data_IF_046520650931
#
_entry.id   IF_046520650931
#
_cell.length_a   1.000
_cell.length_b   1.000
_cell.length_c   1.000
_cell.angle_alpha   90.00
_cell.angle_beta   90.00
_cell.angle_gamma   90.00
#
_symmetry.space_group_name_H-M   'P 1'
#
loop_
_entity.id
_entity.type
_entity.pdbx_description
1 polymer ?
#
# COMPACT_ATOMS: atom_id res chain seq x y z
N UNK A 1 -4.60 -0.61 9.44
CA UNK A 1 -5.09 -1.39 8.04
C UNK A 1 -4.09 -1.97 7.65
N UNK A 2 -3.29 -1.59 7.45
CA UNK A 2 -2.15 -1.73 6.11
C UNK A 2 -0.95 -2.40 6.82
N UNK A 3 -0.59 -2.46 8.38
CA UNK A 3 0.32 -3.09 9.14
C UNK A 3 -0.21 -4.28 9.21
N UNK A 4 -1.64 -4.61 9.21
CA UNK A 4 -2.61 -5.81 9.60
C UNK A 4 -2.15 -7.20 8.98
N UNK A 5 -1.36 -8.51 9.06
CA UNK A 5 -1.00 -9.32 8.56
C UNK A 5 0.22 -8.96 7.59
N UNK A 6 0.68 -8.28 7.88
CA UNK A 6 1.95 -8.04 7.23
C UNK A 6 3.34 -7.50 8.42
N UNK A 7 2.85 -7.05 9.45
CA UNK A 7 3.42 -7.12 10.95
C UNK A 7 3.45 -7.66 12.06
N UNK A 8 4.06 -8.04 13.04
CA UNK A 8 3.81 -8.49 13.93
C UNK A 8 2.87 -7.40 14.83
N UNK A 9 1.75 -7.81 15.05
CA UNK A 9 1.04 -6.47 16.03
C UNK A 9 0.86 -7.62 17.68
N UNK A 10 1.36 -7.08 18.44
CA UNK A 10 1.25 -7.43 19.96
C UNK A 10 0.89 -6.48 20.32
N UNK A 11 -0.77 -6.88 21.15
CA UNK A 11 -1.31 -5.50 21.60
C UNK A 11 -1.44 -5.79 23.54
N UNK A 12 -0.27 -6.43 23.94
CA UNK A 12 0.28 -6.69 25.23
C UNK A 12 1.33 -6.25 25.44
N UNK A 13 2.00 -5.53 24.20
CA UNK A 13 3.83 -5.20 24.44
C UNK A 13 3.50 -3.71 24.09
N UNK A 14 2.42 -3.37 22.64
CA UNK A 14 2.39 -2.02 22.60
C UNK A 14 0.56 -1.85 22.99
N UNK A 15 0.16 -0.51 24.15
CA UNK A 15 -1.56 -0.60 24.20
C UNK A 15 -1.96 0.37 23.34
N UNK A 16 -2.42 -0.40 22.71
CA UNK A 16 -3.03 0.16 21.75
C UNK A 16 -4.75 0.22 22.34
N UNK A 17 -5.41 1.37 21.78
CA UNK A 17 -7.01 1.52 22.07
C UNK A 17 -7.86 1.02 21.12
N UNK A 18 -7.59 1.30 19.78
CA UNK A 18 -8.07 0.66 18.91
C UNK A 18 -7.03 0.50 17.68
N UNK A 19 -7.55 -0.79 17.06
CA UNK A 19 -7.02 -1.76 15.74
C UNK A 19 -7.85 -1.43 14.75
N UNK A 20 -7.89 -1.17 13.29
CA UNK A 20 -8.65 -1.53 12.48
C UNK A 20 -8.45 -2.87 11.63
N UNK A 21 -8.94 -3.80 10.73
CA UNK A 21 -8.58 -4.32 9.67
C UNK A 21 -9.71 -4.43 8.77
N UNK A 22 -9.31 -4.41 7.45
CA UNK A 22 -10.20 -4.51 6.00
C UNK A 22 -9.70 -5.91 5.88
N UNK A 23 -10.59 -7.19 5.37
CA UNK A 23 -9.76 -8.30 5.33
C UNK A 23 -9.36 -8.26 3.21
N UNK A 24 -9.74 -7.34 2.48
CA UNK A 24 -9.49 -7.37 1.41
C UNK A 24 -7.98 -6.78 1.40
N UNK A 25 -7.65 -6.56 2.52
CA UNK A 25 -5.56 -5.90 2.49
C UNK A 25 -5.07 -6.82 2.70
N UNK A 26 -5.79 -8.00 3.11
CA UNK A 26 -4.79 -9.85 3.65
C UNK A 26 -5.57 -10.26 3.11
N UNK A 27 -5.64 -10.16 1.50
CA UNK A 27 -6.20 -11.02 0.25
C UNK A 27 -7.76 -11.51 0.83
N UNK A 28 -8.38 -11.39 1.92
CA UNK A 28 -9.86 -11.62 1.83
C UNK A 28 -10.91 -11.31 1.24
N UNK A 29 -12.31 -11.13 1.77
CA UNK A 29 -12.98 -10.95 1.11
C UNK A 29 -13.25 -8.91 1.50
N UNK A 30 -14.11 -8.67 0.03
CA UNK A 30 -14.42 -7.20 0.25
C UNK A 30 -15.90 -7.26 1.24
N UNK A 31 -16.05 -5.67 1.52
CA UNK A 31 -17.37 -5.71 3.02
C UNK A 31 -17.60 -6.30 4.14
N UNK A 32 -16.16 -6.92 4.35
CA UNK A 32 -15.49 -7.29 6.09
C UNK A 32 -14.42 -6.87 6.49
N UNK A 33 -14.73 -6.17 7.83
CA UNK A 33 -13.32 -6.20 8.32
C UNK A 33 -12.98 -6.38 9.99
N UNK A 34 -12.57 -5.85 11.15
CA UNK A 34 -12.53 -6.09 12.54
C UNK A 34 -12.10 -5.02 12.73
N UNK A 35 -12.80 -4.32 13.96
CA UNK A 35 -11.84 -3.33 15.06
C UNK A 35 -11.80 -3.98 16.37
N UNK A 36 -10.34 -4.14 16.72
CA UNK A 36 -9.53 -4.22 18.22
C UNK A 36 -9.85 -3.16 19.23
N UNK A 37 -10.62 -2.95 20.22
CA UNK A 37 -11.13 -2.19 20.65
C UNK A 37 -10.85 -2.67 22.55
N UNK A 38 -9.76 -2.19 23.17
CA UNK A 38 -9.16 -2.34 24.43
C UNK A 38 -10.12 -2.76 25.13
N UNK A 39 -10.36 -3.41 26.21
CA UNK A 39 -11.11 -3.89 27.56
C UNK A 39 -11.02 -2.32 28.09
N UNK A 40 -12.33 -2.03 28.67
CA UNK A 40 -12.58 -0.96 29.65
C UNK A 40 -12.44 0.36 28.97
N UNK A 41 -12.64 0.48 27.26
CA UNK A 41 -13.05 1.76 27.01
C UNK A 41 -14.42 1.83 26.63
N UNK A 42 -15.09 3.33 27.22
CA UNK A 42 -16.70 3.52 27.59
C UNK A 42 -16.81 4.23 25.65
N UNK A 43 -17.25 3.68 25.37
CA UNK A 43 -17.16 3.77 23.73
C UNK A 43 -19.02 3.64 23.31
N UNK A 44 -20.08 4.46 23.37
CA UNK A 44 -20.57 4.97 22.65
C UNK A 44 -21.30 3.97 21.02
N UNK A 45 -22.49 3.15 21.19
CA UNK A 45 -22.34 2.69 19.74
C UNK A 45 -22.61 3.81 18.95
N UNK A 46 -22.22 4.00 17.65
CA UNK A 46 -22.75 4.83 16.28
C UNK A 46 -24.05 4.27 16.02
N UNK A 47 -24.19 3.00 15.74
CA UNK A 47 -25.32 2.21 14.96
C UNK A 47 -25.86 1.40 16.30
N UNK A 48 -26.80 2.19 16.71
CA UNK A 48 -27.92 1.41 17.78
C UNK A 48 -28.49 0.10 17.45
N UNK A 49 -29.26 -0.55 18.24
CA UNK A 49 -30.24 -1.63 17.84
C UNK A 49 -29.83 -2.70 18.88
N UNK A 50 -30.24 -3.90 18.61
CA UNK A 50 -29.94 -5.04 18.96
C UNK A 50 -28.68 -5.21 19.27
N UNK A 51 -28.36 -6.56 20.29
CA UNK A 51 -27.10 -6.28 21.21
C UNK A 51 -25.72 -7.02 20.73
N UNK A 52 -25.72 -7.06 19.60
CA UNK A 52 -24.67 -7.66 18.85
C UNK A 52 -23.11 -7.08 18.74
N UNK A 53 -22.56 -7.58 18.40
CA UNK A 53 -20.60 -6.53 18.76
C UNK A 53 -20.80 -6.08 20.64
N UNK A 54 -21.31 -7.20 21.14
CA UNK A 54 -21.28 -6.91 22.58
C UNK A 54 -21.74 -5.28 23.22
N UNK A 55 -22.50 -4.71 22.36
CA UNK A 55 -23.48 -3.63 21.93
C UNK A 55 -22.83 -2.41 21.67
N UNK A 56 -21.45 -2.20 20.91
CA UNK A 56 -20.49 -1.68 20.36
C UNK A 56 -20.98 -1.57 18.72
N UNK A 57 -22.24 -2.23 17.89
CA UNK A 57 -22.35 -2.08 16.67
C UNK A 57 -23.78 -2.89 16.81
N UNK A 58 -24.81 -2.39 16.61
CA UNK A 58 -26.08 -2.99 16.33
C UNK A 58 -25.90 -3.61 14.98
N UNK A 59 -27.44 -4.72 14.63
CA UNK A 59 -27.09 -5.52 13.09
C UNK A 59 -27.10 -6.90 13.30
N UNK A 60 -27.84 -7.36 12.54
CA UNK A 60 -27.07 -9.11 11.73
C UNK A 60 -25.68 -9.32 11.65
N UNK A 61 -24.95 -10.40 11.97
CA UNK A 61 -23.69 -10.66 11.78
C UNK A 61 -23.16 -11.16 10.22
N UNK A 62 -22.10 -10.86 9.71
CA UNK A 62 -22.11 -11.38 8.20
C UNK A 62 -21.55 -12.77 8.46
N UNK A 63 -21.77 -13.70 9.13
CA UNK A 63 -21.07 -14.97 9.28
C UNK A 63 -20.24 -15.54 8.30
N UNK A 64 -20.78 -15.69 6.86
CA UNK A 64 -19.86 -15.49 5.96
C UNK A 64 -18.68 -15.05 5.35
N UNK A 65 -18.75 -13.53 5.63
CA UNK A 65 -17.50 -12.69 5.91
C UNK A 65 -16.92 -12.92 6.82
N UNK A 66 -17.31 -13.19 8.16
CA UNK A 66 -16.51 -13.42 9.29
C UNK A 66 -15.61 -14.58 8.97
N UNK A 67 -16.03 -15.48 8.64
CA UNK A 67 -15.35 -17.65 8.52
C UNK A 67 -14.32 -16.83 7.23
N UNK A 68 -14.62 -15.75 6.62
CA UNK A 68 -14.01 -15.85 5.11
C UNK A 68 -12.31 -14.50 5.60
N UNK A 69 -12.78 -13.79 6.54
CA UNK A 69 -11.79 -12.94 7.12
C UNK A 69 -11.00 -13.75 8.30
N UNK A 70 -11.70 -15.02 9.13
CA UNK A 70 -10.80 -15.53 9.78
C UNK A 70 -9.55 -16.41 9.12
N UNK A 71 -10.26 -17.03 8.19
CA UNK A 71 -9.48 -18.04 7.11
C UNK A 71 -8.15 -16.96 6.40
N UNK A 72 -8.65 -15.78 5.85
CA UNK A 72 -7.75 -15.06 5.46
C UNK A 72 -6.66 -14.58 6.83
N UNK A 73 -7.13 -14.31 7.62
CA UNK A 73 -6.16 -13.91 8.64
C UNK A 73 -5.03 -15.10 9.12
N UNK A 74 -5.74 -16.05 9.84
CA UNK A 74 -4.74 -17.04 9.82
C UNK A 74 -4.10 -17.28 8.82
N UNK A 75 -4.12 -17.48 7.75
CA UNK A 75 -2.88 -17.49 6.11
C UNK A 75 -1.80 -16.65 6.41
N UNK A 76 -2.43 -14.74 6.49
CA UNK A 76 -1.42 -13.93 6.45
C UNK A 76 -0.48 -13.97 7.43
N UNK A 77 -0.89 -14.87 9.06
CA UNK A 77 0.24 -14.93 9.94
C UNK A 77 0.41 -16.25 9.54
N UNK A 78 0.04 -16.89 9.51
CA UNK A 78 1.60 -18.53 9.17
C UNK A 78 2.56 -18.17 7.88
N UNK A 79 1.95 -16.89 6.74
CA UNK A 79 3.06 -16.87 5.70
C UNK A 79 3.45 -15.62 5.69
N UNK A 80 3.65 -15.14 6.65
CA UNK A 80 3.93 -13.34 7.12
C UNK A 80 5.53 -13.54 6.43
N UNK A 81 6.15 -14.85 7.37
CA UNK A 81 7.30 -14.10 7.42
C UNK A 81 8.35 -14.69 6.08
N UNK A 82 7.72 -15.33 5.40
CA UNK A 82 8.19 -15.95 3.93
C UNK A 82 7.29 -14.57 2.74
N UNK A 83 6.19 -13.64 3.08
CA UNK A 83 5.39 -13.44 2.25
C UNK A 83 6.81 -11.80 2.29
N UNK A 84 6.99 -11.71 3.80
CA UNK A 84 8.06 -10.02 4.08
C UNK A 84 9.22 -10.14 3.20
N UNK A 85 10.02 -12.10 3.03
CA UNK A 85 11.11 -11.96 2.44
C UNK A 85 11.20 -11.97 0.93
N UNK A 86 10.26 -12.60 0.51
CA UNK A 86 9.59 -12.47 -1.47
C UNK A 86 9.39 -11.21 -1.89
N UNK A 87 8.77 -10.11 -0.80
CA UNK A 87 8.20 -9.27 -1.30
C UNK A 87 9.11 -7.90 -1.17
N UNK A 88 10.00 -8.38 -0.01
CA UNK A 88 11.06 -7.08 0.32
C UNK A 88 12.09 -7.27 -0.22
N UNK A 89 12.22 -8.65 -1.18
CA UNK A 89 13.45 -8.93 -2.33
C UNK A 89 12.79 -8.08 -3.52
N UNK A 90 11.31 -8.21 -4.00
CA UNK A 90 10.99 -7.50 -5.12
C UNK A 90 10.73 -5.97 -5.07
N UNK A 91 10.81 -5.44 -3.62
CA UNK A 91 10.83 -3.66 -3.44
C UNK A 91 12.44 -3.60 -3.53
N UNK A 92 13.43 -4.30 -3.31
CA UNK A 92 14.60 -4.10 -2.89
C UNK A 92 14.91 -3.83 -4.79
N UNK A 93 15.04 -5.07 -5.42
CA UNK A 93 15.25 -5.23 -6.74
C UNK A 93 14.30 -3.78 -7.55
N UNK A 94 13.40 -3.21 -7.40
CA UNK A 94 12.82 -2.27 -7.93
C UNK A 94 13.52 -1.03 -7.94
N UNK A 95 13.53 -0.88 -6.39
CA UNK A 95 14.76 0.39 -5.87
C UNK A 95 16.03 0.60 -6.66
N UNK A 96 16.57 -0.74 -6.70
CA UNK A 96 17.86 -0.68 -7.27
C UNK A 96 17.84 -0.48 -8.69
N UNK A 97 16.71 -1.20 -9.45
CA UNK A 97 16.36 -0.77 -10.79
C UNK A 97 16.27 0.62 -11.40
N UNK A 98 14.84 0.96 -10.47
CA UNK A 98 14.81 2.79 -10.97
C UNK A 98 16.00 3.65 -10.19
N UNK A 99 16.66 3.25 -9.68
CA UNK A 99 17.64 4.49 -9.15
C UNK A 99 19.38 4.38 -10.77
N UNK A 100 19.07 2.66 -11.46
CA UNK A 100 20.13 2.73 -12.50
C UNK A 100 19.39 3.37 -13.82
N UNK A 101 17.62 3.44 -14.11
CA UNK A 101 17.39 3.79 -15.16
C UNK A 101 17.28 5.60 -14.93
N UNK A 102 16.62 6.08 -13.94
CA UNK A 102 16.01 7.32 -13.70
C UNK A 102 17.21 8.14 -13.23
N UNK A 103 18.02 9.18 -13.90
CA UNK A 103 18.57 10.20 -13.34
C UNK A 103 18.02 11.35 -12.24
N UNK A 104 18.38 11.11 -11.09
CA UNK A 104 17.72 12.22 -10.09
C UNK A 104 16.51 11.83 -9.62
N UNK A 105 16.16 10.73 -9.53
CA UNK A 105 15.20 9.65 -8.72
C UNK A 105 15.19 10.41 -7.54
N UNK A 106 13.94 10.23 -6.74
CA UNK A 106 13.87 10.46 -5.67
C UNK A 106 13.13 9.46 -4.62
N UNK A 107 12.59 8.82 -3.07
CA UNK A 107 11.75 8.65 -2.38
C UNK A 107 11.15 9.49 -2.00
N UNK A 108 10.28 9.17 -1.65
CA UNK A 108 9.45 10.02 -0.27
C UNK A 108 9.10 9.99 0.51
N UNK A 109 9.30 10.56 1.59
CA UNK A 109 9.12 9.67 2.99
C UNK A 109 10.87 8.58 3.17
N UNK A 110 10.39 7.68 3.71
CA UNK A 110 11.14 6.62 4.10
C UNK A 110 10.88 5.44 3.48
N UNK A 111 10.30 5.75 2.39
CA UNK A 111 9.38 4.48 1.44
C UNK A 111 10.73 3.42 1.03
N UNK A 112 11.56 3.93 0.44
CA UNK A 112 13.24 2.95 -0.08
C UNK A 112 13.76 2.81 1.10
N UNK A 113 13.60 3.17 2.71
CA UNK A 113 14.36 2.27 3.74
C UNK A 113 13.86 1.18 3.70
N UNK A 114 14.14 0.18 3.81
CA UNK A 114 13.53 -1.23 3.88
C UNK A 114 12.95 -1.78 5.71
N UNK A 115 14.36 -1.24 6.21
CA UNK A 115 14.15 -1.58 7.81
C UNK A 115 13.50 -0.43 8.04
N UNK A 116 12.92 0.24 7.82
CA UNK A 116 12.26 1.35 8.13
C UNK A 116 10.76 2.23 7.72
N UNK A 117 10.37 1.01 6.72
CA UNK A 117 9.22 1.55 5.77
C UNK A 117 8.31 -0.02 5.78
N UNK A 118 7.70 0.15 5.32
CA UNK A 118 6.48 -1.19 5.17
C UNK A 118 7.16 -1.72 3.56
N UNK A 119 7.20 -2.86 3.75
CA UNK A 119 8.01 -3.69 2.36
C UNK A 119 6.90 -3.87 1.19
N UNK A 120 5.24 -3.52 1.34
CA UNK A 120 4.20 -3.92 0.33
C UNK A 120 4.42 -2.53 -0.48
N UNK A 121 4.80 -1.65 -0.12
CA UNK A 121 4.56 -0.09 -0.53
C UNK A 121 5.65 1.17 -1.35
N UNK A 122 6.20 1.22 -2.01
CA UNK A 122 7.04 2.21 -2.47
C UNK A 122 7.11 3.10 -3.18
N UNK A 123 7.39 4.11 -2.96
CA UNK A 123 6.91 5.88 -3.13
C UNK A 123 7.99 6.89 -3.61
N UNK A 124 7.98 6.87 -5.40
CA UNK A 124 8.54 7.27 -5.83
C UNK A 124 8.27 8.35 -6.40
N UNK A 125 9.63 9.64 -6.15
CA UNK A 125 9.39 10.51 -7.06
C UNK A 125 10.49 10.89 -8.71
N UNK A 126 9.58 10.27 -9.54
CA UNK A 126 9.99 10.37 -10.63
C UNK A 126 10.12 11.74 -10.85
N UNK A 127 11.57 12.46 -11.71
CA UNK A 127 11.49 13.69 -12.23
C UNK A 127 10.57 13.51 -13.59
N UNK A 128 10.11 15.24 -13.84
CA UNK A 128 9.31 15.09 -14.89
C UNK A 128 9.95 15.00 -16.29
N UNK A 129 9.65 14.38 -17.02
CA UNK A 129 10.53 14.57 -18.21
C UNK A 129 9.65 15.02 -19.75
N UNK A 130 8.28 15.47 -19.50
CA UNK A 130 7.31 16.27 -20.47
C UNK A 130 6.10 15.34 -20.39
N UNK A 131 6.42 14.12 -19.99
CA UNK A 131 5.27 13.74 -19.99
C UNK A 131 4.73 13.37 -18.40
N UNK A 132 3.38 14.17 -19.07
CA UNK A 132 2.40 14.83 -17.45
C UNK A 132 1.71 13.39 -17.52
N UNK A 133 1.38 12.57 -17.88
CA UNK A 133 0.68 11.13 -18.09
C UNK A 133 1.24 10.25 -17.92
N UNK A 134 2.43 10.12 -16.82
CA UNK A 134 3.31 8.97 -16.51
C UNK A 134 2.51 7.69 -16.16
N UNK A 135 1.43 7.94 -15.26
CA UNK A 135 1.09 6.66 -14.80
C UNK A 135 0.35 5.68 -15.68
N UNK A 136 -1.09 6.92 -16.69
CA UNK A 136 -1.67 6.82 -17.71
C UNK A 136 -0.93 6.02 -19.14
N UNK A 137 0.77 6.51 -19.00
CA UNK A 137 1.41 5.50 -20.29
C UNK A 137 1.56 4.38 -19.74
N UNK A 138 2.31 4.18 -18.53
CA UNK A 138 2.31 2.86 -17.93
C UNK A 138 1.15 1.80 -17.96
N UNK A 139 0.04 2.27 -17.19
CA UNK A 139 -1.15 1.65 -17.64
C UNK A 139 -1.12 1.09 -19.27
N UNK A 140 -1.03 1.85 -20.08
CA UNK A 140 -1.19 1.52 -21.75
C UNK A 140 -0.06 0.63 -22.20
N UNK A 141 1.25 0.47 -21.34
CA UNK A 141 1.86 -0.71 -21.43
C UNK A 141 1.88 -1.55 -20.46
N UNK A 142 0.52 -1.52 -20.10
CA UNK A 142 0.23 -3.00 -18.89
C UNK A 142 0.88 -3.01 -17.80
N UNK A 143 1.75 -2.16 -17.29
CA UNK A 143 1.67 -1.97 -15.70
C UNK A 143 1.15 -0.89 -14.74
N UNK A 144 0.74 -1.38 -14.28
CA UNK A 144 -0.57 -0.59 -13.25
C UNK A 144 -0.03 -0.32 -11.94
N UNK A 145 -0.01 1.25 -11.75
CA UNK A 145 0.88 1.81 -10.67
C UNK A 145 0.27 3.16 -10.53
N UNK A 146 0.23 4.10 -9.00
CA UNK A 146 -0.72 4.69 -8.94
C UNK A 146 0.08 6.00 -8.56
N UNK A 147 -0.93 7.16 -9.27
CA UNK A 147 0.08 8.53 -9.17
C UNK A 147 -0.28 9.14 -7.60
N UNK A 148 -0.45 8.82 -6.88
CA UNK A 148 -0.42 9.11 -5.34
C UNK A 148 -1.74 8.19 -4.66
N UNK A 149 -2.42 9.05 -3.56
CA UNK A 149 -3.53 8.12 -2.76
C UNK A 149 -4.49 7.49 -3.94
N UNK A 150 -5.37 6.12 -3.77
CA UNK A 150 -6.04 5.77 -5.00
C UNK A 150 -7.55 6.07 -4.64
N UNK A 151 -7.63 7.31 -3.62
CA UNK A 151 -8.85 7.97 -3.53
C UNK A 151 -8.89 9.47 -4.07
N UNK A 152 -7.93 9.91 -4.55
CA UNK A 152 -7.85 11.34 -5.08
C UNK A 152 -7.19 10.97 -6.24
N UNK A 153 -7.69 10.00 -7.01
CA UNK A 153 -7.75 9.92 -8.54
C UNK A 153 -8.14 10.99 -9.63
N UNK A 154 -9.19 11.56 -9.01
CA UNK A 154 -9.68 13.04 -9.88
C UNK A 154 -9.04 13.96 -9.52
N UNK A 155 -8.15 14.72 -8.66
CA UNK A 155 -7.67 15.73 -8.58
C UNK A 155 -6.23 16.05 -8.52
N UNK A 156 -6.39 16.93 -10.06
CA UNK A 156 -4.44 17.71 -10.11
C UNK A 156 -4.11 17.89 -9.04
N UNK A 157 -3.47 18.03 -7.80
CA UNK A 157 -3.60 18.36 -6.69
C UNK A 157 -2.57 17.45 -5.79
N UNK A 158 -2.30 16.62 -6.33
CA UNK A 158 -1.03 15.31 -5.89
C UNK A 158 -1.24 15.04 -4.52
N UNK A 159 -1.10 14.21 -3.88
CA UNK A 159 -1.03 13.39 -2.50
C UNK A 159 -1.19 14.44 -1.73
N UNK A 160 -2.14 14.69 -0.61
CA UNK A 160 -1.72 15.85 0.53
C UNK A 160 -0.55 15.25 1.77
N UNK A 161 -0.67 13.67 1.53
CA UNK A 161 0.42 13.32 2.42
C UNK A 161 2.10 13.63 2.08
N UNK A 162 2.06 13.61 0.69
CA UNK A 162 3.51 14.14 0.22
C UNK A 162 3.73 15.57 0.42
N UNK A 163 2.62 16.51 0.31
CA UNK A 163 2.58 17.55 0.40
C UNK A 163 3.00 18.01 2.09
N UNK A 164 2.30 17.37 2.77
CA UNK A 164 2.32 17.62 4.46
C UNK A 164 3.71 16.95 4.97
N UNK A 165 4.49 16.14 3.73
CA UNK A 165 5.59 15.92 4.23
C UNK A 165 7.17 16.79 3.62
N UNK A 166 6.79 17.77 3.28
CA UNK A 166 7.09 19.04 2.31
C UNK A 166 8.14 18.32 1.22
N UNK A 167 7.60 17.24 0.83
CA UNK A 167 8.49 16.89 -0.13
C UNK A 167 7.91 17.06 -1.59
N UNK A 168 6.73 17.74 -1.36
CA UNK A 168 6.13 17.73 -3.33
C UNK A 168 7.06 19.18 -3.75
N UNK A 169 7.30 18.76 -5.07
CA UNK A 169 8.05 19.74 -5.61
C UNK A 169 7.12 19.78 -7.48
N UNK A 170 7.05 20.36 -8.00
CA UNK A 170 6.11 20.82 -9.07
C UNK A 170 7.40 19.72 -10.14
N UNK A 171 8.26 19.40 -9.93
CA UNK A 171 9.41 19.26 -10.70
C UNK A 171 9.28 17.45 -11.09
N UNK A 172 8.70 16.83 -9.89
CA UNK A 172 8.64 15.40 -9.99
C UNK A 172 7.13 14.81 -9.97
N UNK A 173 7.06 13.80 -10.74
CA UNK A 173 5.53 12.82 -10.68
C UNK A 173 5.76 11.89 -9.35
N UNK A 174 5.21 12.07 -8.79
CA UNK A 174 4.34 10.78 -7.53
C UNK A 174 4.20 9.53 -8.37
N UNK A 175 4.91 8.68 -7.94
CA UNK A 175 4.54 7.13 -8.74
C UNK A 175 4.70 6.14 -7.37
N UNK A 176 3.46 5.36 -6.89
CA UNK A 176 3.54 4.58 -5.98
C UNK A 176 3.79 3.11 -6.33
N UNK A 177 4.67 2.32 -5.78
CA UNK A 177 4.62 1.01 -6.62
C UNK A 177 3.65 0.18 -5.80
N UNK A 178 2.83 -0.93 -5.44
CA UNK A 178 1.87 -1.72 -4.70
C UNK A 178 2.70 -3.50 -4.72
N UNK A 179 3.12 -3.83 -3.48
CA UNK A 179 4.02 -5.52 -4.49
C UNK A 179 2.65 -6.26 -3.30
N UNK A 180 2.96 -7.21 -3.68
CA UNK A 180 1.97 -8.22 -2.95
C UNK A 180 2.46 -9.38 -3.14
N UNK A 181 2.27 -10.74 -2.33
CA UNK A 181 3.24 -12.37 -2.97
C UNK A 181 2.94 -12.76 -3.80
N UNK A 182 1.76 -12.28 -5.01
CA UNK A 182 2.01 -12.74 -5.86
C UNK A 182 2.87 -12.16 -7.14
N UNK A 183 3.34 -10.96 -6.65
CA UNK A 183 3.98 -10.66 -7.44
C UNK A 183 5.09 -11.36 -7.83
N UNK A 184 5.77 -11.49 -9.10
CA UNK A 184 6.88 -12.39 -9.38
C UNK A 184 8.25 -11.03 -9.60
N UNK A 185 9.37 -12.04 -9.77
CA UNK A 185 10.18 -11.06 -10.46
C UNK A 185 10.19 -10.65 -12.01
N UNK A 186 9.37 -11.28 -13.00
CA UNK A 186 9.05 -10.77 -14.01
C UNK A 186 8.18 -9.60 -13.98
N UNK A 187 6.98 -9.43 -12.53
CA UNK A 187 6.23 -8.33 -12.91
C UNK A 187 7.35 -7.17 -12.08
N UNK A 188 8.11 -7.46 -11.38
CA UNK A 188 9.15 -5.99 -11.14
C UNK A 188 9.75 -5.66 -12.33
N UNK A 189 10.74 -6.57 -13.09
CA UNK A 189 11.25 -6.44 -14.40
C UNK A 189 10.43 -5.93 -15.68
N UNK A 190 9.44 -6.43 -15.81
CA UNK A 190 8.49 -5.49 -16.61
C UNK A 190 8.02 -3.68 -16.73
N UNK A 191 7.69 -3.56 -15.25
CA UNK A 191 7.60 -2.27 -14.59
C UNK A 191 9.11 -1.66 -15.02
N UNK A 192 10.47 -2.31 -14.56
CA UNK A 192 11.57 -1.58 -14.78
C UNK A 192 12.03 -1.20 -17.03
N UNK A 193 11.63 -2.64 -17.40
CA UNK A 193 11.54 -2.47 -18.96
C UNK A 193 10.54 -1.47 -19.34
N UNK A 194 9.16 -1.14 -19.15
CA UNK A 194 8.66 0.07 -19.33
C UNK A 194 9.07 1.38 -19.10
N UNK A 195 9.99 1.42 -17.87
CA UNK A 195 10.28 2.50 -17.24
C UNK A 195 11.69 3.17 -18.03
N UNK A 196 12.66 1.86 -18.52
CA UNK A 196 13.47 2.08 -19.38
C UNK A 196 13.37 2.82 -20.74
N UNK A 197 11.92 2.09 -21.37
CA UNK A 197 11.90 2.87 -22.51
C UNK A 197 11.41 3.85 -22.64
N UNK A 198 10.68 4.32 -21.23
CA UNK A 198 10.13 6.10 -21.18
C UNK A 198 11.25 6.75 -20.85
N UNK A 199 12.36 6.55 -20.10
CA UNK A 199 13.66 7.12 -20.87
C UNK A 199 14.09 7.15 -21.66
N UNK A 200 14.09 6.11 -22.37
CA UNK A 200 15.09 6.16 -23.45
C UNK A 200 14.53 7.05 -25.10
N UNK A 201 13.50 6.74 -24.83
CA UNK A 201 12.42 7.77 -25.95
C UNK A 201 12.38 9.35 -25.48
N UNK A 202 12.56 9.56 -24.47
CA UNK A 202 12.42 10.71 -23.58
C UNK A 202 13.27 11.55 -25.06
N UNK A 203 13.16 12.98 -25.55
CA UNK A 203 14.14 13.87 -26.39
C UNK A 203 15.15 14.78 -24.96
N UNK A 204 14.91 14.46 -23.81
CA UNK A 204 15.59 15.07 -22.67
C UNK A 204 17.04 15.05 -23.12
N UNK A 205 17.71 13.72 -23.23
CA UNK A 205 18.86 13.28 -23.25
C UNK A 205 19.80 13.27 -25.07
N UNK A 206 18.79 14.16 -25.60
CA UNK A 206 19.56 13.98 -27.10
C UNK A 206 20.42 15.64 -27.03
#
# INVERSE_FOLDING_TARGET
>A
VQAMGHLPINVKEVSYDFLTCSAHKIHGPKGIGFAYVRSGLKIKPLIQGGAQERNLRAGTENTIGICALGKAFAIATEEMSEDHKHVEALKKYVIDGVKEIVPGVKFFGRSAELDRSLYTVLSIAIPKTGNDMLTFTMDMKGVNVSGGSACTSGSNQGSHVIRALGEWTAEYQPVRVSFSKFNTKDCAEGFLNVLRELYTESPVHA
#
